data_IF_125662746523
#
_entry.id   IF_125662746523
#
_cell.length_a   1.000
_cell.length_b   1.000
_cell.length_c   1.000
_cell.angle_alpha   90.00
_cell.angle_beta   90.00
_cell.angle_gamma   90.00
#
_symmetry.space_group_name_H-M   'P 1'
#
loop_
_entity.id
_entity.type
_entity.pdbx_description
1 polymer ?
#
# COMPACT_ATOMS: atom_id res chain seq x y z
N UNK A 1 -33.62 -30.95 -9.05
CA UNK A 1 -31.95 -31.57 -8.21
C UNK A 1 -31.52 -30.49 -8.98
N UNK A 2 -29.61 -29.65 -8.23
CA UNK A 2 -29.69 -28.66 -7.51
C UNK A 2 -28.91 -27.94 -8.49
N UNK A 3 -28.68 -26.96 -9.05
CA UNK A 3 -27.88 -25.96 -9.22
C UNK A 3 -26.65 -25.93 -9.16
N UNK A 4 -25.57 -26.19 -9.85
CA UNK A 4 -24.42 -25.66 -9.72
C UNK A 4 -23.86 -24.61 -9.83
N UNK A 5 -23.72 -23.89 -8.65
CA UNK A 5 -23.62 -22.58 -8.38
C UNK A 5 -22.15 -22.48 -8.74
N UNK A 6 -21.72 -21.52 -9.67
CA UNK A 6 -20.31 -20.83 -10.22
C UNK A 6 -19.61 -20.47 -9.18
N UNK A 7 -18.75 -20.79 -8.38
CA UNK A 7 -17.57 -20.16 -7.03
C UNK A 7 -17.09 -18.90 -8.19
N UNK A 8 -17.83 -17.69 -7.65
CA UNK A 8 -17.57 -15.84 -7.71
C UNK A 8 -16.10 -15.93 -7.04
N UNK A 9 -15.15 -16.28 -7.57
CA UNK A 9 -13.36 -16.18 -7.28
C UNK A 9 -13.40 -15.01 -7.15
N UNK A 10 -13.98 -13.87 -6.52
CA UNK A 10 -13.88 -12.24 -5.80
C UNK A 10 -12.62 -12.52 -4.90
N UNK A 11 -11.26 -12.14 -5.24
CA UNK A 11 -10.58 -12.11 -4.27
C UNK A 11 -10.76 -10.25 -3.97
N UNK A 12 -10.81 -9.83 -3.00
CA UNK A 12 -11.04 -8.41 -2.29
C UNK A 12 -9.41 -8.37 -1.77
N UNK A 13 -9.42 -7.19 -2.26
CA UNK A 13 -7.85 -6.27 -2.58
C UNK A 13 -7.72 -5.17 -2.14
N UNK A 14 -7.19 -4.73 -0.80
CA UNK A 14 -6.90 -3.50 -0.55
C UNK A 14 -5.43 -2.95 -0.07
N UNK A 15 -5.29 -1.67 -0.67
CA UNK A 15 -3.55 -1.14 -0.61
C UNK A 15 -3.58 0.10 0.95
N UNK A 16 -2.65 0.49 1.88
CA UNK A 16 -2.26 1.25 2.73
C UNK A 16 -1.21 1.59 2.71
N UNK A 17 -1.11 2.97 3.10
CA UNK A 17 0.13 3.27 3.66
C UNK A 17 0.26 3.41 4.83
N UNK A 18 0.93 3.07 5.92
CA UNK A 18 1.08 3.61 7.21
C UNK A 18 2.42 4.61 7.42
N UNK A 19 2.18 5.65 7.87
CA UNK A 19 3.38 6.48 7.67
C UNK A 19 2.78 7.03 8.97
N UNK A 20 4.15 7.53 9.63
CA UNK A 20 3.93 8.62 11.44
C UNK A 20 2.78 8.32 12.08
N UNK A 21 2.09 6.76 12.24
CA UNK A 21 1.18 6.68 13.13
C UNK A 21 -0.30 6.72 12.64
N UNK A 22 -0.30 7.35 11.16
CA UNK A 22 -1.70 7.22 10.21
C UNK A 22 -1.43 6.09 8.86
N UNK A 23 -2.68 5.49 8.81
CA UNK A 23 -3.13 5.01 7.49
C UNK A 23 -3.73 5.80 6.61
N UNK A 24 -2.96 5.40 5.21
CA UNK A 24 -3.52 6.29 3.69
C UNK A 24 -3.75 5.26 2.94
N UNK A 25 -4.99 5.71 2.56
CA UNK A 25 -5.15 4.39 1.23
C UNK A 25 -4.94 4.54 0.39
N UNK A 26 -4.09 3.87 -0.84
CA UNK A 26 -3.78 3.20 -1.74
C UNK A 26 -4.49 3.09 -3.03
N UNK A 27 -4.49 3.81 -3.96
CA UNK A 27 -4.94 3.03 -5.29
C UNK A 27 -4.32 2.00 -6.10
N UNK A 28 -2.61 2.22 -6.09
CA UNK A 28 -2.11 1.67 -6.92
C UNK A 28 -0.33 2.10 -6.19
N UNK A 29 -0.02 0.74 -6.38
CA UNK A 29 1.42 0.67 -5.98
C UNK A 29 2.37 -0.25 -6.70
N UNK A 30 3.47 0.79 -7.24
CA UNK A 30 4.60 0.20 -8.54
C UNK A 30 5.68 0.33 -7.94
N UNK A 31 6.71 -0.34 -8.56
CA UNK A 31 8.65 -0.44 -7.89
C UNK A 31 8.87 0.61 -7.67
N UNK A 32 8.71 1.17 -6.64
CA UNK A 32 9.41 2.37 -5.82
C UNK A 32 8.49 3.32 -5.87
N UNK A 33 7.38 2.86 -5.77
CA UNK A 33 6.36 4.52 -5.74
C UNK A 33 4.67 3.50 -5.22
N UNK A 34 3.63 4.68 -5.23
CA UNK A 34 2.62 4.48 -4.59
C UNK A 34 1.76 5.57 -5.18
N UNK A 35 0.73 5.53 -5.19
CA UNK A 35 -0.34 6.16 -5.79
C UNK A 35 -1.18 6.94 -4.35
N UNK A 36 -1.40 7.64 -4.02
CA UNK A 36 -2.36 7.76 -2.47
C UNK A 36 -3.86 7.94 -2.91
N UNK A 37 -5.00 7.34 -2.55
CA UNK A 37 -6.47 7.93 -3.49
C UNK A 37 -6.44 9.48 -2.64
N UNK A 38 -6.20 9.95 -1.64
CA UNK A 38 -6.24 11.29 -1.15
C UNK A 38 -5.00 12.12 -0.80
N UNK A 39 -5.13 13.64 -0.51
CA UNK A 39 -3.87 14.35 -1.15
C UNK A 39 -3.13 13.79 0.45
N UNK A 40 -1.50 13.80 0.29
CA UNK A 40 -0.95 13.50 1.22
C UNK A 40 0.09 14.65 1.56
N UNK A 41 0.38 14.60 3.01
CA UNK A 41 0.84 16.14 3.55
C UNK A 41 2.06 15.42 4.23
N UNK A 42 3.18 14.69 3.91
CA UNK A 42 4.39 14.03 4.57
C UNK A 42 5.88 14.34 4.62
N UNK A 43 6.41 14.88 5.40
CA UNK A 43 7.83 14.76 5.07
C UNK A 43 8.76 13.28 5.00
N UNK A 44 10.27 13.44 3.98
CA UNK A 44 11.06 12.13 4.46
C UNK A 44 10.67 11.50 5.87
N UNK A 45 10.17 10.11 5.59
CA UNK A 45 10.17 9.36 6.98
C UNK A 45 10.16 7.95 6.16
N UNK A 46 10.40 6.70 7.35
CA UNK A 46 10.07 5.17 7.46
C UNK A 46 8.73 5.42 7.17
N UNK A 47 8.04 4.55 6.49
CA UNK A 47 6.74 3.90 6.47
C UNK A 47 6.58 2.34 6.04
N UNK A 48 5.27 1.85 6.05
CA UNK A 48 5.19 0.87 5.52
C UNK A 48 4.12 0.35 4.68
N UNK A 49 4.17 -0.45 3.49
CA UNK A 49 3.29 -0.13 2.50
C UNK A 49 1.73 -1.78 2.68
N UNK A 50 1.16 -2.12 2.89
CA UNK A 50 0.60 -2.79 3.22
C UNK A 50 -0.53 -3.30 2.15
N UNK A 51 -0.42 -4.49 1.31
CA UNK A 51 -1.48 -5.10 0.73
C UNK A 51 -2.01 -6.12 1.05
N UNK A 52 -3.39 -6.16 1.35
CA UNK A 52 -4.11 -7.25 1.80
C UNK A 52 -4.68 -8.19 0.72
N UNK A 53 -4.87 -9.21 0.57
CA UNK A 53 -5.85 -9.82 -0.49
C UNK A 53 -6.01 -11.04 0.41
N UNK A 54 -7.73 -10.83 0.55
CA UNK A 54 -8.27 -12.09 0.89
C UNK A 54 -8.11 -12.00 2.30
N UNK A 55 -8.09 -10.78 3.60
CA UNK A 55 -7.87 -10.92 4.54
C UNK A 55 -6.37 -11.53 4.98
N UNK A 56 -5.09 -11.86 3.83
CA UNK A 56 -3.90 -11.96 4.06
C UNK A 56 -2.78 -10.61 3.87
N UNK A 57 -2.41 -10.11 4.81
CA UNK A 57 -1.36 -9.16 4.71
C UNK A 57 -0.18 -9.48 4.55
N UNK A 58 0.13 -8.56 3.09
CA UNK A 58 1.42 -8.62 2.79
C UNK A 58 2.21 -7.39 2.94
N UNK A 59 3.28 -7.17 3.77
CA UNK A 59 3.50 -5.90 4.38
C UNK A 59 5.00 -5.81 3.90
N UNK A 60 5.56 -4.35 3.20
CA UNK A 60 7.18 -4.52 2.81
C UNK A 60 7.40 -2.56 3.12
N UNK A 61 8.24 -2.94 4.42
CA UNK A 61 9.14 -1.42 5.21
C UNK A 61 9.47 -0.81 4.24
N UNK A 62 9.08 0.21 3.70
CA UNK A 62 9.99 1.22 2.82
C UNK A 62 10.38 2.91 3.64
N UNK A 63 10.89 3.72 2.96
CA UNK A 63 11.55 5.02 3.40
C UNK A 63 10.70 5.87 2.27
N UNK A 64 10.22 6.53 2.37
CA UNK A 64 9.30 8.27 1.40
C UNK A 64 11.16 9.00 1.68
N UNK A 65 11.40 9.06 0.34
CA UNK A 65 12.33 9.55 -0.04
C UNK A 65 12.73 11.10 -0.02
N UNK A 66 11.58 11.64 -0.55
CA UNK A 66 11.49 13.53 -0.68
C UNK A 66 10.05 13.49 -0.07
N UNK A 67 9.41 12.48 0.90
CA UNK A 67 8.18 12.67 1.47
C UNK A 67 7.06 12.63 0.46
N UNK A 68 5.88 13.11 0.61
CA UNK A 68 4.59 13.88 -0.28
C UNK A 68 3.87 15.11 0.23
N UNK A 69 3.44 15.58 -1.04
CA UNK A 69 3.12 17.21 -1.09
C UNK A 69 1.45 16.67 -1.57
N UNK A 70 0.53 17.65 -0.80
CA UNK A 70 -0.84 17.12 -1.70
C UNK A 70 -0.87 17.44 -3.07
N UNK A 71 0.04 17.39 -4.18
CA UNK A 71 -0.51 17.46 -5.33
C UNK A 71 0.34 16.47 -6.22
N UNK A 72 0.88 15.99 -4.89
CA UNK A 72 1.86 14.55 -6.29
C UNK A 72 1.06 13.08 -6.04
N UNK A 73 0.57 13.11 -7.82
CA UNK A 73 -0.31 11.95 -8.40
C UNK A 73 1.15 10.40 -8.07
N UNK A 74 2.26 10.85 -7.29
CA UNK A 74 2.96 9.50 -7.01
C UNK A 74 3.93 9.86 -6.25
N UNK A 75 3.83 9.02 -4.81
CA UNK A 75 4.82 9.56 -3.81
C UNK A 75 6.05 8.08 -4.47
N UNK A 76 7.59 8.82 -4.12
CA UNK A 76 8.61 7.71 -4.45
C UNK A 76 8.89 7.28 -2.93
N UNK A 77 9.11 6.31 -3.28
CA UNK A 77 10.15 5.19 -1.97
C UNK A 77 11.28 3.96 -2.33
N UNK A 78 12.20 4.05 -1.27
CA UNK A 78 12.81 2.74 -1.28
C UNK A 78 12.41 1.47 -0.52
N UNK A 79 12.48 0.57 -0.81
CA UNK A 79 11.90 -1.10 -0.20
C UNK A 79 13.16 -0.96 0.91
N UNK A 80 13.19 -1.10 2.03
CA UNK A 80 13.88 -1.01 2.73
C UNK A 80 14.37 -2.84 3.01
N UNK A 81 15.47 -3.66 3.07
CA UNK A 81 15.95 -4.55 2.79
C UNK A 81 15.46 -5.18 3.91
N UNK A 82 14.90 -6.47 4.31
CA UNK A 82 13.93 -6.83 5.30
C UNK A 82 15.38 -7.99 6.18
N UNK A 83 16.21 -7.14 7.35
CA UNK A 83 17.06 -8.06 8.16
C UNK A 83 16.60 -9.48 8.17
N UNK A 84 17.14 -10.59 7.62
CA UNK A 84 16.36 -11.76 8.97
C UNK A 84 17.01 -12.02 9.83
N UNK A 85 15.82 -12.02 11.00
CA UNK A 85 16.16 -12.32 11.74
C UNK A 85 17.42 -13.50 12.51
#
# INVERSE_FOLDING_TARGET
MNGTASSNYSSRVSLSLHALGQTFPLSKIGPGYVVPTTPLDLPPCPAQVVMTVDEQPRCWDVRLVDGAVPYDEQVRFLELPRVPS
#
